data_IF_427863789152
#
_entry.id   IF_427863789152
#
_cell.length_a   1.000
_cell.length_b   1.000
_cell.length_c   1.000
_cell.angle_alpha   90.00
_cell.angle_beta   90.00
_cell.angle_gamma   90.00
#
_symmetry.space_group_name_H-M   'P 1'
#
loop_
_entity.id
_entity.type
_entity.pdbx_description
1 polymer ?
#
# COMPACT_ATOMS: atom_id res chain seq x y z
N UNK A 1 -43.12 -77.24 -2.05
CA UNK A 1 -42.18 -77.81 -1.20
C UNK A 1 -40.97 -78.11 -2.10
N UNK A 2 -39.98 -77.55 -1.43
CA UNK A 2 -38.22 -78.22 -2.05
C UNK A 2 -38.18 -78.21 -3.06
N UNK A 3 -36.98 -77.15 -3.80
CA UNK A 3 -35.81 -77.03 -3.27
C UNK A 3 -35.19 -76.14 -4.13
N UNK A 4 -34.32 -75.16 -2.98
CA UNK A 4 -33.74 -74.38 -3.59
C UNK A 4 -31.97 -74.61 -3.30
N UNK A 5 -31.60 -75.26 -4.72
CA UNK A 5 -30.06 -74.59 -3.98
C UNK A 5 -29.26 -75.62 -5.90
N UNK A 6 -28.36 -74.70 -6.66
CA UNK A 6 -27.26 -74.60 -6.93
C UNK A 6 -26.38 -73.32 -7.10
N UNK A 7 -25.63 -72.95 -6.38
CA UNK A 7 -24.06 -72.40 -6.17
C UNK A 7 -23.98 -71.79 -7.46
N UNK A 8 -24.00 -70.51 -7.10
CA UNK A 8 -23.03 -69.29 -7.09
C UNK A 8 -21.69 -70.09 -7.74
N UNK A 9 -20.70 -69.34 -8.57
CA UNK A 9 -18.80 -69.21 -9.04
C UNK A 9 -18.53 -69.70 -10.19
N UNK A 10 -19.12 -68.36 -11.17
CA UNK A 10 -18.11 -68.54 -12.27
C UNK A 10 -16.74 -67.32 -11.62
N UNK A 11 -15.80 -67.83 -11.46
CA UNK A 11 -14.48 -67.04 -10.88
C UNK A 11 -13.72 -66.76 -12.43
N UNK A 12 -13.37 -65.79 -12.57
CA UNK A 12 -12.46 -65.04 -13.21
C UNK A 12 -11.52 -63.35 -12.81
N UNK A 13 -10.53 -63.97 -12.21
CA UNK A 13 -9.30 -63.08 -12.41
C UNK A 13 -9.54 -61.94 -12.16
N UNK A 14 -8.86 -61.46 -10.96
CA UNK A 14 -7.98 -60.37 -10.23
C UNK A 14 -6.60 -60.00 -11.15
N UNK A 15 -6.59 -58.73 -12.08
CA UNK A 15 -5.09 -58.26 -12.28
C UNK A 15 -5.02 -56.69 -11.64
N UNK A 16 -3.86 -57.04 -10.78
CA UNK A 16 -3.72 -55.74 -10.44
C UNK A 16 -2.25 -55.77 -11.27
N UNK A 17 -1.97 -53.94 -12.01
CA UNK A 17 -1.33 -53.29 -12.31
C UNK A 17 -0.95 -52.13 -11.64
N UNK A 18 0.57 -52.10 -10.70
CA UNK A 18 1.68 -51.76 -10.63
C UNK A 18 2.07 -50.44 -10.86
N UNK A 19 1.93 -49.69 -9.99
CA UNK A 19 2.27 -48.10 -10.64
C UNK A 19 4.08 -48.45 -10.56
N UNK A 20 4.65 -47.35 -11.79
CA UNK A 20 5.65 -47.43 -11.64
C UNK A 20 5.96 -45.35 -12.10
N UNK A 21 7.18 -45.15 -11.56
CA UNK A 21 7.41 -43.73 -11.04
C UNK A 21 8.65 -43.19 -12.21
N UNK A 22 8.44 -42.27 -12.91
CA UNK A 22 9.87 -41.45 -13.53
C UNK A 22 10.70 -41.47 -14.32
N UNK A 23 10.89 -41.31 -15.42
CA UNK A 23 12.31 -40.51 -15.65
C UNK A 23 12.05 -39.15 -16.43
N UNK A 24 13.13 -38.45 -15.47
CA UNK A 24 13.34 -36.62 -16.51
C UNK A 24 13.88 -36.11 -17.30
N UNK A 25 13.53 -35.77 -18.56
CA UNK A 25 14.22 -35.41 -19.27
C UNK A 25 13.70 -34.12 -20.00
N UNK A 26 13.79 -32.64 -19.42
CA UNK A 26 14.67 -31.70 -20.17
C UNK A 26 14.96 -31.32 -21.14
N UNK A 27 14.17 -30.59 -20.83
CA UNK A 27 13.89 -29.14 -22.13
C UNK A 27 14.71 -27.94 -21.11
N UNK A 28 15.62 -27.65 -21.32
CA UNK A 28 16.82 -26.45 -21.28
C UNK A 28 15.47 -25.06 -21.44
N UNK A 29 14.95 -24.72 -20.64
CA UNK A 29 14.22 -23.80 -21.39
C UNK A 29 14.86 -22.32 -20.00
N UNK A 30 15.84 -21.49 -20.97
CA UNK A 30 16.30 -20.15 -20.28
C UNK A 30 15.32 -19.84 -19.26
N UNK A 31 15.87 -19.95 -17.86
CA UNK A 31 15.76 -19.33 -16.83
C UNK A 31 15.95 -17.77 -17.22
N UNK A 32 15.40 -17.25 -16.73
CA UNK A 32 15.79 -15.71 -16.65
C UNK A 32 16.64 -15.51 -15.11
N UNK A 33 17.57 -15.19 -15.05
CA UNK A 33 18.24 -14.30 -13.68
C UNK A 33 17.21 -13.41 -13.22
N UNK A 34 16.23 -14.18 -12.62
CA UNK A 34 14.92 -12.81 -11.73
C UNK A 34 14.88 -13.43 -10.23
N UNK A 35 14.81 -12.16 -9.24
CA UNK A 35 14.81 -12.46 -8.08
C UNK A 35 13.49 -13.65 -7.68
N UNK A 36 13.46 -14.49 -7.06
CA UNK A 36 12.55 -15.30 -6.78
C UNK A 36 11.79 -14.36 -5.51
N UNK A 37 11.46 -13.22 -5.86
CA UNK A 37 10.09 -12.58 -5.37
C UNK A 37 8.93 -13.87 -4.79
N UNK A 38 8.80 -14.38 -3.61
CA UNK A 38 7.74 -15.06 -3.22
C UNK A 38 7.15 -14.13 -3.33
N UNK A 39 5.83 -14.16 -4.36
CA UNK A 39 4.84 -13.67 -4.21
C UNK A 39 3.89 -13.31 -3.22
N UNK A 40 4.22 -12.14 -2.79
CA UNK A 40 3.32 -11.92 -1.35
C UNK A 40 2.07 -12.02 -1.65
N UNK A 41 1.30 -13.12 -1.03
CA UNK A 41 -0.09 -13.42 -1.11
C UNK A 41 -0.42 -12.15 -0.19
N UNK A 42 -1.21 -11.52 -0.73
CA UNK A 42 -2.15 -9.95 -0.30
C UNK A 42 -3.28 -10.45 -0.15
N UNK A 43 -4.26 -9.97 0.84
CA UNK A 43 -5.29 -9.87 1.00
C UNK A 43 -6.08 -9.04 -0.28
N UNK A 44 -5.23 -7.89 0.46
CA UNK A 44 -6.00 -6.58 -0.74
C UNK A 44 -4.55 -6.11 -1.66
N UNK A 45 -4.91 -5.41 -3.04
CA UNK A 45 -4.43 -4.50 -3.33
C UNK A 45 -4.75 -3.27 -3.62
N UNK A 46 -3.34 -2.07 -3.63
CA UNK A 46 -3.74 -1.08 -3.91
C UNK A 46 -2.55 -0.51 -4.75
N UNK A 47 -3.18 0.19 -6.18
CA UNK A 47 -2.07 0.36 -6.79
C UNK A 47 -1.99 1.92 -6.68
N UNK A 48 -0.53 2.20 -6.20
CA UNK A 48 -0.25 3.80 -5.42
C UNK A 48 -0.01 4.74 -6.79
N UNK A 49 0.02 4.44 -8.08
CA UNK A 49 0.40 5.24 -8.80
C UNK A 49 -0.83 5.78 -9.95
N UNK A 50 -1.76 4.44 -9.80
CA UNK A 50 -2.79 4.69 -9.99
C UNK A 50 -3.26 5.59 -9.53
N UNK A 51 -4.63 6.73 -9.90
CA UNK A 51 -5.08 7.96 -9.65
C UNK A 51 -6.41 8.03 -9.42
N UNK A 52 -6.85 6.93 -8.55
CA UNK A 52 -8.16 7.53 -8.77
C UNK A 52 -8.19 8.17 -7.20
N UNK A 53 -9.49 9.46 -7.15
CA UNK A 53 -9.25 10.91 -6.76
C UNK A 53 -10.79 10.52 -5.86
N UNK A 54 -11.14 9.50 -4.94
CA UNK A 54 -12.52 9.27 -4.59
C UNK A 54 -12.85 10.44 -3.30
N UNK A 55 -11.92 11.44 -2.49
CA UNK A 55 -11.72 11.92 -1.53
C UNK A 55 -11.62 13.12 -2.72
N UNK A 56 -11.34 13.24 -3.78
CA UNK A 56 -11.03 14.30 -4.26
C UNK A 56 -9.95 15.11 -5.07
N UNK A 57 -9.81 16.06 -5.62
CA UNK A 57 -8.24 16.38 -6.28
C UNK A 57 -7.44 16.63 -5.28
N UNK A 58 -6.18 15.82 -5.83
CA UNK A 58 -5.06 16.00 -5.04
C UNK A 58 -4.14 17.34 -5.13
N UNK A 59 -4.35 17.70 -6.33
CA UNK A 59 -3.98 18.79 -6.74
C UNK A 59 -4.49 19.65 -6.24
N UNK A 60 -5.73 20.40 -5.95
CA UNK A 60 -6.80 21.20 -5.08
C UNK A 60 -5.96 21.31 -3.49
N UNK A 61 -5.79 19.59 -2.90
CA UNK A 61 -5.38 19.86 -1.55
C UNK A 61 -4.06 20.32 -1.61
N UNK A 62 -2.88 20.03 -2.44
CA UNK A 62 -2.03 20.59 -2.34
C UNK A 62 -2.01 21.93 -2.30
N UNK A 63 -2.38 22.46 -3.28
CA UNK A 63 -2.86 23.96 -3.11
C UNK A 63 -3.30 24.58 -2.00
N UNK A 64 -4.46 23.50 -0.96
CA UNK A 64 -4.88 24.47 -0.02
C UNK A 64 -3.58 24.42 1.22
N UNK A 65 -3.22 22.99 1.18
CA UNK A 65 -1.89 23.02 2.00
C UNK A 65 -0.77 23.97 1.82
N UNK A 66 -0.75 24.62 0.66
CA UNK A 66 0.66 25.23 1.00
C UNK A 66 -0.27 26.74 1.23
N UNK A 67 -1.36 26.78 0.42
CA UNK A 67 -1.83 28.37 1.12
C UNK A 67 -2.38 28.59 2.38
N UNK A 68 -2.24 27.75 3.25
CA UNK A 68 -2.49 27.39 4.51
C UNK A 68 -1.16 27.96 5.32
N UNK A 69 0.07 27.28 4.73
CA UNK A 69 1.42 27.28 5.19
C UNK A 69 1.77 28.88 4.76
N UNK A 70 1.58 29.32 3.88
CA UNK A 70 2.58 30.38 3.62
C UNK A 70 1.52 31.42 4.20
N UNK A 71 0.10 31.06 4.40
CA UNK A 71 -1.20 32.08 5.69
C UNK A 71 -0.41 32.33 6.87
N UNK A 72 1.03 31.30 7.38
CA UNK A 72 1.22 31.57 8.82
C UNK A 72 0.39 30.99 9.82
N UNK A 73 -0.92 30.11 9.44
CA UNK A 73 -1.90 29.83 10.55
C UNK A 73 -0.92 29.60 11.91
N UNK A 74 -1.80 29.61 13.09
CA UNK A 74 -0.93 29.21 14.49
C UNK A 74 -1.08 27.23 14.20
N UNK A 75 -2.06 27.28 13.74
CA UNK A 75 -2.12 25.82 13.77
C UNK A 75 -3.25 25.14 12.69
N UNK A 76 -3.10 24.51 11.80
CA UNK A 76 -4.04 23.98 11.09
C UNK A 76 -4.13 22.25 11.22
N UNK A 77 -4.60 21.93 10.37
CA UNK A 77 -4.91 19.90 10.65
C UNK A 77 -5.28 19.60 8.82
N UNK A 78 -4.63 18.17 8.68
CA UNK A 78 -5.20 17.76 7.49
C UNK A 78 -6.57 17.95 7.09
N UNK A 79 -7.71 18.03 7.89
CA UNK A 79 -9.21 17.74 7.97
C UNK A 79 -9.43 18.97 6.96
N UNK A 80 -8.57 20.37 7.48
CA UNK A 80 -9.09 21.52 7.35
C UNK A 80 -8.70 21.77 6.13
N UNK A 81 -7.05 21.22 5.32
CA UNK A 81 -6.82 20.81 4.38
C UNK A 81 -7.82 20.06 3.32
N UNK A 82 -8.18 19.41 3.91
CA UNK A 82 -9.55 18.53 2.64
C UNK A 82 -10.78 18.91 2.46
N UNK A 83 -11.16 20.09 3.81
CA UNK A 83 -12.36 20.92 3.83
C UNK A 83 -12.24 21.90 2.57
N UNK A 84 -11.53 22.58 2.58
CA UNK A 84 -11.10 23.99 1.74
C UNK A 84 -10.51 23.42 0.53
N UNK A 85 -9.89 22.16 -0.15
CA UNK A 85 -9.57 21.61 -1.10
C UNK A 85 -11.04 20.70 -2.16
N UNK A 86 -12.39 20.99 -0.84
CA UNK A 86 -13.40 20.52 -1.22
C UNK A 86 -13.64 18.65 -1.29
N UNK A 87 -12.62 18.34 -0.36
CA UNK A 87 -12.83 16.52 -0.51
C UNK A 87 -14.08 16.11 0.27
N UNK A 88 -14.41 15.08 -0.36
CA UNK A 88 -15.42 14.17 0.51
C UNK A 88 -15.20 12.57 1.09
N UNK A 89 -15.93 12.31 1.77
CA UNK A 89 -15.92 10.80 1.72
C UNK A 89 -15.21 11.30 3.02
N UNK A 90 -14.37 9.68 3.71
CA UNK A 90 -14.12 9.15 5.26
C UNK A 90 -12.70 8.58 5.04
N UNK A 91 -11.98 9.40 5.46
CA UNK A 91 -10.25 8.88 5.74
C UNK A 91 -9.83 9.50 7.24
N UNK A 92 -8.82 8.48 7.84
CA UNK A 92 -8.89 8.91 9.55
C UNK A 92 -7.51 9.68 9.31
N UNK A 93 -6.28 8.97 8.55
CA UNK A 93 -4.94 9.15 8.58
C UNK A 93 -4.21 9.51 6.98
N UNK A 94 -2.88 10.26 6.91
CA UNK A 94 -2.35 9.94 5.96
C UNK A 94 -0.65 9.24 6.56
N UNK A 95 -0.24 8.90 5.71
CA UNK A 95 1.27 8.02 5.80
C UNK A 95 2.43 8.48 5.21
N UNK A 96 2.92 10.04 4.82
CA UNK A 96 4.19 9.83 4.22
C UNK A 96 5.13 8.60 3.96
N UNK A 97 5.17 8.04 2.33
CA UNK A 97 6.46 6.98 2.07
C UNK A 97 7.57 7.45 1.18
N UNK A 98 8.34 7.17 1.22
CA UNK A 98 9.43 7.06 0.28
C UNK A 98 9.11 5.75 -1.18
N UNK A 99 9.63 6.34 -1.73
CA UNK A 99 9.43 5.27 -3.30
C UNK A 99 10.67 4.33 -2.93
N UNK A 100 10.90 3.67 -2.19
CA UNK A 100 11.76 2.84 -1.85
C UNK A 100 11.07 1.68 -0.68
N UNK A 101 9.96 2.84 -0.33
CA UNK A 101 9.19 1.50 1.04
C UNK A 101 8.36 0.27 -0.01
N UNK A 102 8.68 -0.79 0.88
CA UNK A 102 8.14 -2.10 0.64
C UNK A 102 6.40 -1.96 1.19
N UNK A 103 5.74 -3.11 0.27
CA UNK A 103 4.97 -2.79 0.89
C UNK A 103 4.65 -3.55 2.80
N UNK A 104 5.54 -4.76 3.36
CA UNK A 104 5.91 -4.81 4.62
C UNK A 104 5.83 -3.40 5.43
N UNK A 105 6.85 -2.93 4.81
CA UNK A 105 7.35 -1.36 5.26
C UNK A 105 6.17 -0.65 5.75
N UNK A 106 5.41 -0.78 4.59
CA UNK A 106 3.91 0.59 4.65
C UNK A 106 2.84 -0.49 5.40
N UNK A 107 3.11 -1.67 5.57
CA UNK A 107 1.70 -2.20 6.63
C UNK A 107 2.63 -1.62 7.71
N UNK A 108 3.28 -2.21 7.45
CA UNK A 108 4.34 -1.63 9.47
C UNK A 108 3.76 -0.23 10.05
N UNK A 109 4.15 0.41 8.96
CA UNK A 109 3.96 2.22 9.77
C UNK A 109 2.48 2.49 9.65
N UNK A 110 1.61 1.95 8.68
CA UNK A 110 0.07 1.76 8.56
C UNK A 110 -0.35 1.50 9.78
N UNK A 111 0.22 0.16 10.43
CA UNK A 111 -0.56 -0.66 11.63
C UNK A 111 -1.84 -1.29 10.74
N UNK A 112 -1.16 -2.06 9.20
CA UNK A 112 -2.50 -2.18 8.41
C UNK A 112 -1.84 -3.69 8.38
N UNK A 113 -2.20 -4.87 7.65
CA UNK A 113 -1.44 -6.29 7.08
C UNK A 113 -2.16 -6.51 6.17
N UNK A 114 -1.30 -7.90 5.09
CA UNK A 114 -2.58 -8.49 3.64
C UNK A 114 -2.40 -7.47 2.84
N UNK A 115 -2.03 -6.32 2.76
CA UNK A 115 -1.94 -5.36 1.27
C UNK A 115 -0.74 -5.17 1.03
N UNK A 116 -0.70 -5.36 -0.56
CA UNK A 116 0.05 -5.14 -1.36
C UNK A 116 -0.08 -3.75 -2.03
N UNK A 117 0.95 -3.21 -2.12
CA UNK A 117 1.14 -1.59 -2.45
C UNK A 117 1.75 -2.02 -3.66
N UNK A 118 1.27 -1.37 -5.10
CA UNK A 118 1.86 -1.79 -5.96
C UNK A 118 2.19 -0.53 -6.93
N UNK A 119 3.16 -0.46 -7.69
CA UNK A 119 3.47 0.53 -8.37
C UNK A 119 4.31 1.76 -7.42
N UNK A 120 5.09 0.69 -6.51
CA UNK A 120 5.87 1.48 -5.60
C UNK A 120 7.67 1.40 -6.71
N UNK A 121 7.83 2.21 -7.12
CA UNK A 121 9.52 1.95 -7.98
C UNK A 121 10.42 2.23 -7.46
N UNK A 122 11.51 1.95 -7.21
CA UNK A 122 12.98 1.84 -6.65
C UNK A 122 13.15 3.77 -7.44
N UNK A 123 13.18 4.22 -6.51
CA UNK A 123 13.59 5.84 -7.27
C UNK A 123 14.97 5.96 -7.62
N UNK A 124 15.49 6.24 -8.92
CA UNK A 124 16.70 6.64 -9.43
C UNK A 124 17.18 7.22 -8.08
N UNK A 125 18.55 7.44 -7.90
CA UNK A 125 19.49 7.61 -6.72
C UNK A 125 19.78 9.16 -6.70
N UNK A 126 19.73 9.29 -8.05
CA UNK A 126 19.82 10.63 -9.05
C UNK A 126 18.90 11.69 -8.50
N UNK A 127 17.84 11.10 -8.75
CA UNK A 127 16.67 11.81 -8.68
C UNK A 127 15.75 13.11 -7.41
N UNK A 128 16.84 12.77 -6.42
CA UNK A 128 16.30 13.51 -4.94
C UNK A 128 15.08 12.65 -4.80
N UNK A 129 14.83 12.75 -3.21
CA UNK A 129 13.32 12.39 -2.53
C UNK A 129 12.71 12.62 -3.11
N UNK A 130 11.50 11.41 -3.07
CA UNK A 130 10.05 11.57 -3.76
C UNK A 130 9.24 10.14 -3.04
N UNK A 131 8.12 10.15 -3.40
CA UNK A 131 7.47 9.15 -2.65
C UNK A 131 5.91 9.32 -3.01
N UNK A 132 5.11 8.82 -1.94
CA UNK A 132 4.11 8.95 -2.06
C UNK A 132 3.01 8.99 -0.14
N UNK A 133 2.04 10.30 -0.85
CA UNK A 133 0.96 9.96 0.89
C UNK A 133 -0.02 9.20 0.08
N UNK A 134 -0.30 8.71 1.12
CA UNK A 134 -1.24 7.34 1.07
C UNK A 134 -2.51 7.76 2.49
N UNK A 135 -3.71 8.02 1.60
CA UNK A 135 -4.30 8.25 3.13
C UNK A 135 -5.58 6.83 2.78
N UNK A 136 -5.85 7.25 4.12
CA UNK A 136 -6.39 5.45 5.03
C UNK A 136 -7.50 5.98 5.62
N UNK A 137 -8.39 5.11 5.62
CA UNK A 137 -9.63 4.99 6.19
C UNK A 137 -9.70 3.40 7.13
N UNK A 138 -9.46 3.29 8.36
CA UNK A 138 -9.54 2.14 9.16
C UNK A 138 -7.89 1.37 8.23
N UNK A 139 -7.97 0.25 8.34
CA UNK A 139 -7.40 -0.89 7.41
C UNK A 139 -7.17 -0.28 5.74
N UNK A 140 -7.93 0.44 5.55
CA UNK A 140 -7.58 0.51 4.19
C UNK A 140 -7.15 1.87 3.20
N UNK A 141 -6.29 1.40 2.58
CA UNK A 141 -5.92 2.94 1.62
C UNK A 141 -6.91 3.31 0.65
N UNK A 142 -7.29 4.88 0.52
CA UNK A 142 -8.67 5.01 -0.11
C UNK A 142 -7.89 5.88 -1.24
N UNK A 143 -7.18 6.54 -1.30
CA UNK A 143 -6.56 7.60 -2.09
C UNK A 143 -4.93 7.94 -2.06
N UNK A 144 -4.08 8.06 -2.95
CA UNK A 144 -2.49 8.12 -2.88
C UNK A 144 -2.16 9.37 -3.57
N UNK A 145 -0.85 10.30 -3.52
CA UNK A 145 -0.96 11.56 -3.98
C UNK A 145 0.68 11.42 -3.75
N UNK A 146 1.30 11.15 -5.57
CA UNK A 146 2.74 11.29 -5.49
C UNK A 146 3.36 13.06 -5.00
N UNK A 147 4.58 12.92 -4.75
CA UNK A 147 5.00 14.04 -3.59
C UNK A 147 6.59 13.95 -3.87
N UNK A 148 7.41 15.02 -4.48
CA UNK A 148 8.74 15.35 -4.82
C UNK A 148 8.92 16.12 -4.14
N UNK A 149 10.52 16.52 -4.15
CA UNK A 149 11.08 17.77 -3.46
C UNK A 149 10.70 19.51 -3.79
N UNK A 150 9.75 19.39 -5.12
CA UNK A 150 8.49 20.79 -5.23
C UNK A 150 7.32 20.29 -4.33
N UNK A 151 6.95 19.41 -4.53
CA UNK A 151 5.22 18.93 -4.22
C UNK A 151 5.02 18.40 -3.11
N UNK A 152 6.07 18.06 -2.05
CA UNK A 152 5.70 17.90 -0.78
C UNK A 152 5.14 18.73 -0.23
N UNK A 153 4.25 19.16 0.91
CA UNK A 153 3.24 19.91 1.34
C UNK A 153 3.20 19.31 3.45
N UNK A 154 3.40 18.43 3.51
CA UNK A 154 3.77 18.01 4.80
C UNK A 154 4.79 17.65 5.08
N UNK A 155 5.74 17.25 6.46
CA UNK A 155 7.08 16.86 6.91
C UNK A 155 6.83 16.55 8.41
N UNK A 156 7.18 15.56 8.20
CA UNK A 156 6.98 14.40 9.65
C UNK A 156 8.52 15.39 10.44
N UNK A 157 8.53 15.57 11.59
CA UNK A 157 9.57 15.97 12.64
C UNK A 157 10.15 14.48 13.38
N UNK A 158 11.62 14.50 13.34
CA UNK A 158 12.01 13.07 13.52
C UNK A 158 11.49 12.41 14.62
N UNK A 159 10.80 12.78 15.29
CA UNK A 159 9.92 12.26 16.39
C UNK A 159 8.43 11.65 16.22
N UNK A 160 8.31 12.62 15.09
CA UNK A 160 6.66 12.40 14.90
C UNK A 160 6.37 10.73 14.51
N UNK A 161 4.95 10.44 14.64
CA UNK A 161 4.67 9.10 14.68
C UNK A 161 4.89 9.03 12.60
N UNK A 162 4.95 7.74 12.26
CA UNK A 162 5.01 7.49 10.73
C UNK A 162 3.83 8.05 9.99
N UNK A 163 2.52 8.51 10.73
CA UNK A 163 1.28 8.69 10.35
C UNK A 163 0.78 9.91 11.15
N UNK A 164 0.77 10.95 10.09
CA UNK A 164 -0.39 12.20 10.30
C UNK A 164 -1.77 12.06 10.43
N UNK A 165 -2.44 12.52 12.14
CA UNK A 165 -3.99 11.77 11.65
C UNK A 165 -4.92 13.15 11.29
N UNK A 166 -5.87 13.09 10.69
CA UNK A 166 -6.54 13.76 9.85
C UNK A 166 -6.68 15.20 10.82
N UNK A 167 -7.20 15.39 11.86
CA UNK A 167 -7.44 15.87 13.11
C UNK A 167 -6.04 16.43 14.29
N UNK A 168 -4.88 16.07 13.46
CA UNK A 168 -3.82 16.36 14.77
C UNK A 168 -3.20 17.82 14.09
N UNK A 169 -3.12 18.44 15.12
CA UNK A 169 -2.40 20.32 14.55
C UNK A 169 -1.01 20.14 13.88
N UNK A 170 -0.93 20.74 13.02
CA UNK A 170 0.18 21.24 12.32
C UNK A 170 0.48 22.47 11.86
N UNK A 171 1.67 22.78 12.13
CA UNK A 171 2.54 24.15 12.31
C UNK A 171 2.69 24.43 10.73
N UNK A 172 2.47 25.85 10.01
CA UNK A 172 3.36 26.39 9.09
C UNK A 172 4.60 26.48 9.10
N UNK A 173 5.06 26.00 7.98
CA UNK A 173 6.54 26.42 8.07
C UNK A 173 6.82 27.11 6.93
N UNK A 174 7.15 28.45 6.65
CA UNK A 174 8.39 29.03 5.37
C UNK A 174 9.61 28.54 5.23
N UNK A 175 10.02 27.91 6.31
CA UNK A 175 11.78 27.62 6.08
C UNK A 175 11.88 26.94 5.12
N UNK A 176 11.38 26.30 4.03
CA UNK A 176 10.76 25.67 3.14
C UNK A 176 10.22 26.24 1.80
N UNK A 177 10.72 25.61 0.42
CA UNK A 177 10.16 26.32 -0.56
C UNK A 177 9.88 25.44 -1.24
N UNK A 178 8.23 24.92 -1.66
CA UNK A 178 7.14 25.92 -0.86
C UNK A 178 6.92 25.72 0.48
N UNK A 179 6.42 26.61 0.72
CA UNK A 179 5.97 26.38 2.37
C UNK A 179 5.11 25.20 2.70
N UNK A 180 5.86 24.57 3.89
CA UNK A 180 5.18 23.27 4.04
C UNK A 180 4.37 22.98 5.35
N UNK A 181 3.78 22.03 5.84
CA UNK A 181 2.40 21.94 7.14
C UNK A 181 3.66 21.44 7.99
N UNK A 182 4.26 20.92 9.07
CA UNK A 182 5.12 20.44 10.16
C UNK A 182 3.85 19.94 11.34
N UNK A 183 4.50 18.36 11.30
CA UNK A 183 4.10 18.09 12.51
C UNK A 183 4.63 18.72 13.84
N UNK A 184 3.34 18.66 14.82
CA UNK A 184 4.21 19.15 15.81
C UNK A 184 4.65 18.37 16.75
N UNK A 185 5.89 18.40 17.64
CA UNK A 185 6.67 17.21 18.12
C UNK A 185 5.79 17.45 19.70
N UNK A 186 5.16 16.22 19.60
CA UNK A 186 4.36 16.17 20.94
C UNK A 186 5.33 16.80 21.95
N UNK A 187 5.53 17.80 22.88
CA UNK A 187 6.23 18.38 24.15
C UNK A 187 5.72 16.94 24.84
N UNK A 188 6.57 16.32 25.05
CA UNK A 188 6.67 15.04 26.47
C UNK A 188 6.88 16.07 27.95
#
# INVERSE_FOLDING_TARGET
>A
MREIDKMLHRVAAVATAVLAIATVSGCAGISPIGRTTTEENCDTRFEVHENPQPLGSSEKFRQAATELAEAGTASTTLGEVAQRAGWRGTWDRMLPIDDSATSSDINAMAGTSGICFLGIHESDPDSGTRGWYIFFHGQQPVQSMYWDWYSGFVRLDRDAPSTVQRDEPLTASTEFDPPELVTTTGGG
#
